data_IF_768628471265
#
_entry.id   IF_768628471265
#
_cell.length_a   1.000
_cell.length_b   1.000
_cell.length_c   1.000
_cell.angle_alpha   90.00
_cell.angle_beta   90.00
_cell.angle_gamma   90.00
#
_symmetry.space_group_name_H-M   'P 1'
#
loop_
_entity.id
_entity.type
_entity.pdbx_description
1 polymer ?
#
# COMPACT_ATOMS: atom_id res chain seq x y z
N UNK A 1 -21.77 -28.50 -18.87
CA UNK A 1 -20.31 -28.39 -19.21
C UNK A 1 -19.05 -29.18 -18.74
N UNK A 2 -18.72 -30.00 -20.25
CA UNK A 2 -17.74 -30.60 -19.61
C UNK A 2 -16.72 -29.99 -19.75
N UNK A 3 -15.83 -30.14 -18.92
CA UNK A 3 -14.35 -29.63 -18.54
C UNK A 3 -13.55 -29.84 -20.12
N UNK A 4 -13.69 -29.13 -21.25
CA UNK A 4 -12.50 -28.80 -22.58
C UNK A 4 -11.39 -29.56 -21.99
N UNK A 5 -11.05 -30.77 -22.11
CA UNK A 5 -9.81 -31.28 -22.33
C UNK A 5 -8.67 -30.73 -22.93
N UNK A 6 -7.76 -29.39 -22.08
CA UNK A 6 -6.66 -28.79 -22.62
C UNK A 6 -5.86 -29.68 -23.30
N UNK A 7 -5.50 -28.95 -24.69
CA UNK A 7 -4.55 -29.75 -25.75
C UNK A 7 -3.40 -30.39 -25.26
N UNK A 8 -2.70 -31.31 -24.91
CA UNK A 8 -1.52 -31.26 -24.54
C UNK A 8 -0.85 -31.86 -25.92
N UNK A 9 0.33 -31.24 -26.04
CA UNK A 9 1.46 -31.36 -26.84
C UNK A 9 3.27 -32.11 -26.36
N UNK A 10 3.55 -33.00 -27.02
CA UNK A 10 4.17 -33.90 -26.50
C UNK A 10 5.79 -33.04 -26.70
N UNK A 11 6.12 -32.70 -25.32
CA UNK A 11 7.70 -32.40 -25.63
C UNK A 11 7.84 -30.84 -25.50
N UNK A 12 6.11 -30.31 -24.75
CA UNK A 12 6.14 -28.53 -24.64
C UNK A 12 5.18 -28.63 -23.33
N UNK A 13 5.71 -28.21 -22.33
CA UNK A 13 5.08 -28.38 -20.99
C UNK A 13 3.48 -27.38 -21.12
N UNK A 14 2.20 -27.37 -20.54
CA UNK A 14 1.58 -26.51 -20.72
C UNK A 14 1.58 -25.50 -20.14
N UNK A 15 2.31 -25.23 -19.26
CA UNK A 15 2.65 -23.92 -18.56
C UNK A 15 3.49 -23.16 -19.07
N UNK A 16 4.42 -23.92 -20.46
CA UNK A 16 5.33 -23.14 -20.77
C UNK A 16 5.25 -22.46 -22.22
N UNK A 17 3.84 -22.83 -22.83
CA UNK A 17 2.96 -22.08 -23.81
C UNK A 17 2.19 -21.39 -23.18
N UNK A 18 1.33 -21.05 -21.70
CA UNK A 18 1.02 -20.26 -21.16
C UNK A 18 1.53 -18.78 -21.30
N UNK A 19 3.02 -19.18 -20.62
CA UNK A 19 4.10 -17.61 -20.38
C UNK A 19 4.59 -17.67 -21.83
N UNK A 20 4.48 -18.42 -22.70
CA UNK A 20 5.21 -17.61 -24.31
C UNK A 20 3.80 -16.75 -24.84
N UNK A 21 2.92 -17.37 -24.65
CA UNK A 21 1.65 -16.51 -25.22
C UNK A 21 1.60 -15.19 -23.77
N UNK A 22 1.98 -15.38 -22.96
CA UNK A 22 2.11 -13.93 -22.34
C UNK A 22 2.73 -12.83 -22.01
N UNK A 23 3.99 -13.41 -23.02
CA UNK A 23 5.42 -13.28 -23.42
C UNK A 23 6.28 -12.79 -22.27
N UNK A 24 6.12 -13.82 -21.35
CA UNK A 24 7.21 -13.63 -20.53
C UNK A 24 8.12 -15.11 -19.89
N UNK A 25 8.47 -15.61 -21.44
CA UNK A 25 9.84 -16.09 -21.59
C UNK A 25 10.69 -15.73 -22.01
N UNK A 26 12.16 -16.22 -21.70
CA UNK A 26 13.77 -15.41 -22.14
C UNK A 26 13.58 -16.03 -23.60
N UNK A 27 14.17 -14.98 -24.24
CA UNK A 27 14.60 -15.51 -25.65
C UNK A 27 15.00 -16.70 -26.58
N UNK A 28 15.86 -17.38 -25.36
CA UNK A 28 16.17 -18.91 -25.27
C UNK A 28 15.31 -20.10 -24.99
N UNK A 29 13.97 -19.82 -24.44
CA UNK A 29 13.09 -20.38 -24.28
C UNK A 29 11.96 -20.23 -25.13
N UNK A 30 11.71 -18.98 -25.65
CA UNK A 30 10.29 -18.63 -26.93
C UNK A 30 11.41 -19.30 -28.28
N UNK A 31 12.43 -19.34 -28.40
CA UNK A 31 13.03 -19.73 -29.64
C UNK A 31 12.34 -21.48 -29.69
N UNK A 32 13.00 -22.18 -28.49
CA UNK A 32 12.32 -23.99 -28.21
C UNK A 32 11.20 -23.90 -28.42
N UNK A 33 10.10 -23.26 -28.01
CA UNK A 33 8.77 -23.42 -28.56
C UNK A 33 8.87 -23.10 -29.77
N UNK A 34 8.92 -21.96 -30.69
CA UNK A 34 9.28 -21.54 -31.94
C UNK A 34 9.25 -22.83 -32.55
N UNK A 35 10.56 -23.63 -32.44
CA UNK A 35 11.09 -25.01 -32.75
C UNK A 35 10.63 -26.18 -32.80
N UNK A 36 9.44 -26.09 -31.63
CA UNK A 36 8.69 -27.53 -31.63
C UNK A 36 7.46 -26.95 -32.19
N UNK A 37 7.15 -25.69 -32.75
CA UNK A 37 5.90 -25.36 -33.21
C UNK A 37 6.46 -25.35 -35.01
N UNK A 38 7.50 -25.65 -35.37
CA UNK A 38 7.81 -25.43 -36.55
C UNK A 38 8.20 -27.16 -37.43
N UNK A 39 7.75 -27.95 -36.29
CA UNK A 39 7.47 -29.53 -36.11
C UNK A 39 6.68 -29.93 -35.97
N UNK A 40 5.81 -29.26 -35.00
CA UNK A 40 4.03 -30.18 -34.86
C UNK A 40 3.30 -28.86 -35.05
N UNK A 41 2.57 -29.43 -36.64
CA UNK A 41 1.57 -28.38 -37.07
C UNK A 41 0.49 -28.33 -36.14
N UNK A 42 -0.12 -29.09 -35.43
CA UNK A 42 -0.80 -28.83 -34.48
C UNK A 42 -1.08 -28.18 -33.26
N UNK A 43 0.79 -28.08 -32.61
CA UNK A 43 1.00 -26.80 -31.92
C UNK A 43 1.29 -25.61 -32.57
N UNK A 44 1.48 -25.34 -34.11
CA UNK A 44 1.29 -24.12 -34.80
C UNK A 44 0.03 -23.81 -34.87
N UNK A 45 -1.03 -24.32 -35.24
CA UNK A 45 -2.61 -24.10 -35.44
C UNK A 45 -2.77 -23.55 -34.09
N UNK A 46 -2.60 -24.41 -33.01
CA UNK A 46 -3.21 -23.76 -31.70
C UNK A 46 -2.29 -22.59 -31.14
N UNK A 47 -0.80 -22.12 -31.37
CA UNK A 47 -0.64 -20.82 -31.30
C UNK A 47 -0.93 -19.97 -31.90
N UNK A 48 -1.45 -19.99 -33.18
CA UNK A 48 -2.09 -18.88 -34.13
C UNK A 48 -3.78 -18.86 -33.59
N UNK A 49 -4.24 -19.72 -32.98
CA UNK A 49 -5.34 -19.54 -32.61
C UNK A 49 -5.75 -18.65 -31.39
N UNK A 50 -4.92 -18.92 -30.67
CA UNK A 50 -4.61 -18.04 -29.00
C UNK A 50 -4.08 -17.27 -29.47
N UNK A 51 -3.22 -16.56 -30.36
CA UNK A 51 -2.53 -15.36 -30.41
C UNK A 51 -4.52 -14.63 -31.54
N UNK A 52 -4.69 -15.24 -32.09
CA UNK A 52 -6.12 -14.53 -32.77
C UNK A 52 -7.27 -13.84 -31.71
N UNK A 53 -7.01 -15.07 -30.66
CA UNK A 53 -8.39 -14.69 -29.65
C UNK A 53 -7.52 -13.84 -28.56
N UNK A 54 -6.23 -13.46 -28.50
CA UNK A 54 -5.40 -12.46 -28.07
C UNK A 54 -5.68 -11.42 -28.66
N UNK A 55 -5.68 -11.10 -29.74
CA UNK A 55 -5.76 -9.70 -31.01
C UNK A 55 -7.34 -9.28 -30.39
N UNK A 56 -8.35 -10.28 -31.02
CA UNK A 56 -9.56 -10.14 -30.96
C UNK A 56 -10.15 -9.29 -29.54
N UNK A 57 -9.73 -10.29 -28.31
CA UNK A 57 -9.83 -9.79 -26.95
C UNK A 57 -9.52 -7.75 -26.85
N UNK A 58 -8.15 -7.87 -27.49
CA UNK A 58 -7.60 -6.18 -27.27
C UNK A 58 -8.36 -5.72 -28.00
N UNK A 59 -9.02 -5.85 -29.23
CA UNK A 59 -9.86 -5.12 -30.04
C UNK A 59 -11.41 -4.42 -29.23
N UNK A 60 -12.14 -5.73 -28.22
CA UNK A 60 -13.20 -5.43 -27.63
C UNK A 60 -12.95 -5.16 -26.40
N UNK A 61 -11.45 -4.76 -25.65
CA UNK A 61 -11.85 -4.79 -24.12
C UNK A 61 -10.10 -4.09 -24.04
N UNK A 62 -10.35 -2.72 -24.92
CA UNK A 62 -8.99 -2.02 -24.60
C UNK A 62 -8.54 -1.39 -23.23
N UNK A 63 -7.19 -2.30 -23.03
CA UNK A 63 -6.76 -1.74 -21.70
C UNK A 63 -5.97 -0.84 -21.86
N UNK A 64 -6.46 0.51 -22.41
CA UNK A 64 -5.39 1.48 -22.50
C UNK A 64 -5.00 1.87 -21.27
N UNK A 65 -5.44 2.67 -20.32
CA UNK A 65 -4.38 3.25 -19.35
C UNK A 65 -3.69 2.18 -18.49
N UNK A 66 -3.99 1.14 -18.60
CA UNK A 66 -2.82 -0.11 -17.75
C UNK A 66 -2.16 -0.23 -18.81
N UNK A 67 -1.91 -0.42 -20.01
CA UNK A 67 -0.89 -1.31 -21.22
C UNK A 67 0.13 0.37 -21.15
N UNK A 68 -0.46 1.75 -21.05
CA UNK A 68 0.80 2.56 -20.74
C UNK A 68 1.18 2.58 -19.38
N UNK A 69 0.74 2.05 -18.15
CA UNK A 69 1.62 1.96 -17.13
C UNK A 69 2.76 0.89 -16.91
N UNK A 70 2.33 -0.24 -17.71
CA UNK A 70 3.32 -0.99 -18.02
C UNK A 70 4.21 -1.34 -18.97
N UNK A 71 3.94 -0.12 -20.17
CA UNK A 71 5.11 -0.01 -20.71
C UNK A 71 6.19 -0.02 -20.33
N UNK A 72 7.48 -0.49 -20.64
CA UNK A 72 8.75 -0.94 -20.11
C UNK A 72 9.22 0.59 -20.27
N UNK A 73 10.40 1.72 -19.03
CA UNK A 73 10.15 2.56 -19.95
C UNK A 73 10.99 2.51 -20.95
N UNK A 74 11.11 3.73 -21.99
CA UNK A 74 11.87 3.77 -23.09
C UNK A 74 13.04 4.50 -22.82
N UNK A 75 14.27 2.97 -23.12
CA UNK A 75 15.70 2.97 -22.06
C UNK A 75 16.10 4.70 -22.92
N UNK A 76 16.25 5.58 -22.45
CA UNK A 76 17.09 6.65 -23.41
C UNK A 76 18.32 6.24 -23.69
N UNK A 77 18.68 6.66 -24.81
CA UNK A 77 20.19 6.43 -25.67
C UNK A 77 20.88 7.05 -24.52
N UNK A 78 20.44 8.29 -24.04
CA UNK A 78 21.51 8.97 -22.67
C UNK A 78 22.03 8.28 -21.72
N UNK A 79 21.16 7.22 -21.07
CA UNK A 79 21.52 5.91 -19.46
C UNK A 79 22.94 5.89 -20.53
N UNK A 80 23.55 5.76 -21.71
CA UNK A 80 25.16 4.71 -22.05
C UNK A 80 26.30 6.08 -21.58
N UNK A 81 25.86 7.22 -21.73
CA UNK A 81 26.42 8.37 -21.69
C UNK A 81 27.24 8.39 -19.82
N UNK A 82 25.47 8.41 -19.39
CA UNK A 82 25.72 8.30 -17.80
C UNK A 82 26.87 7.37 -17.09
N UNK A 83 26.85 5.86 -17.76
CA UNK A 83 27.40 5.19 -17.35
C UNK A 83 29.08 5.17 -17.37
N UNK A 84 29.70 5.45 -17.62
CA UNK A 84 30.97 5.86 -17.83
C UNK A 84 31.50 7.20 -16.77
N UNK A 85 30.60 8.18 -16.60
CA UNK A 85 30.82 8.81 -15.40
C UNK A 85 30.85 8.45 -13.66
N UNK A 86 29.73 7.76 -13.55
CA UNK A 86 29.85 7.12 -12.23
C UNK A 86 31.28 6.77 -11.38
N UNK A 87 32.21 5.90 -12.45
CA UNK A 87 33.56 5.42 -11.26
C UNK A 87 34.35 6.45 -11.06
N UNK A 88 34.22 7.93 -11.65
CA UNK A 88 34.98 9.15 -11.19
C UNK A 88 34.60 9.69 -9.73
N UNK A 89 33.10 9.70 -9.49
CA UNK A 89 32.64 10.06 -8.14
C UNK A 89 32.51 9.36 -7.23
N UNK A 90 33.34 8.35 -7.43
CA UNK A 90 33.05 6.72 -6.71
C UNK A 90 34.32 6.69 -5.24
N UNK A 91 35.34 7.83 -6.21
CA UNK A 91 36.75 8.24 -5.01
C UNK A 91 36.91 9.57 -4.42
N UNK A 92 35.39 10.43 -5.00
CA UNK A 92 35.56 11.95 -3.78
C UNK A 92 34.48 11.53 -2.53
N UNK A 93 34.32 10.66 -2.63
CA UNK A 93 32.56 10.52 -1.37
C UNK A 93 33.23 9.95 -0.27
N UNK A 94 34.31 9.26 -0.15
CA UNK A 94 34.72 8.43 1.03
C UNK A 94 34.93 8.87 2.13
N UNK A 95 35.11 10.55 2.48
CA UNK A 95 35.33 11.13 3.15
C UNK A 95 33.76 11.92 3.87
N UNK A 96 32.85 11.63 3.47
CA UNK A 96 31.81 12.38 4.02
C UNK A 96 30.90 11.48 4.69
N UNK A 97 31.06 10.00 4.45
CA UNK A 97 29.98 8.94 4.83
C UNK A 97 30.14 8.47 6.10
N UNK A 98 29.79 9.77 7.05
CA UNK A 98 29.71 9.80 8.52
C UNK A 98 28.91 11.04 8.72
N UNK A 99 27.57 11.13 9.39
CA UNK A 99 26.59 11.86 9.41
C UNK A 99 25.54 12.30 8.20
N UNK A 100 24.39 11.92 7.79
CA UNK A 100 23.55 11.22 8.63
C UNK A 100 22.60 10.12 8.26
N UNK A 101 22.32 8.91 8.88
CA UNK A 101 21.16 8.35 8.63
C UNK A 101 19.73 9.23 8.95
N UNK A 102 19.04 9.83 8.19
CA UNK A 102 17.77 10.50 9.05
C UNK A 102 16.93 10.70 8.18
N UNK A 103 16.64 10.63 6.63
CA UNK A 103 15.39 11.11 5.81
C UNK A 103 15.52 10.09 4.77
N UNK A 104 14.26 9.08 4.84
CA UNK A 104 14.03 8.47 3.95
C UNK A 104 12.73 9.06 3.49
N UNK A 105 12.72 10.09 2.26
CA UNK A 105 11.29 11.04 1.50
C UNK A 105 10.87 9.38 1.08
N UNK A 106 9.36 9.15 1.81
CA UNK A 106 8.94 8.10 1.39
C UNK A 106 8.27 8.49 0.19
N UNK A 107 7.56 7.99 -1.01
CA UNK A 107 7.10 8.43 -2.19
C UNK A 107 5.27 9.11 -1.95
N UNK A 108 4.79 10.28 -2.12
CA UNK A 108 3.44 10.50 -2.46
C UNK A 108 3.03 10.00 -3.14
N UNK A 109 2.26 8.58 -3.23
CA UNK A 109 1.72 8.33 -4.45
C UNK A 109 -0.05 9.03 -4.53
N UNK A 110 0.03 9.60 -5.21
CA UNK A 110 -1.03 10.68 -5.92
C UNK A 110 -2.51 9.64 -5.92
N UNK A 111 -3.18 8.96 -5.13
CA UNK A 111 -4.47 8.30 -5.46
C UNK A 111 -5.56 8.94 -5.39
N UNK A 112 -6.35 9.17 -6.55
CA UNK A 112 -7.54 10.06 -7.05
C UNK A 112 -8.82 9.52 -5.58
N UNK A 113 -8.99 9.77 -4.50
CA UNK A 113 -10.48 9.34 -3.48
C UNK A 113 -11.37 9.75 -3.35
N UNK A 114 -12.16 9.13 -3.60
CA UNK A 114 -13.53 10.43 -4.15
C UNK A 114 -13.64 10.73 -2.05
N UNK A 115 -13.14 11.88 -2.28
CA UNK A 115 -13.15 13.37 -1.17
C UNK A 115 -13.84 12.45 -0.13
N UNK A 116 -12.78 12.65 1.04
CA UNK A 116 -13.08 11.71 2.48
C UNK A 116 -11.89 11.37 3.04
N UNK A 117 -11.85 12.31 4.40
CA UNK A 117 -10.39 11.02 5.16
C UNK A 117 -10.67 9.81 5.57
N UNK A 118 -9.69 8.85 4.77
CA UNK A 118 -9.79 7.34 5.11
C UNK A 118 -8.35 7.14 5.94
N UNK A 119 -8.68 6.63 6.93
CA UNK A 119 -7.95 5.95 7.50
C UNK A 119 -7.58 4.04 7.30
N UNK A 120 -6.34 3.99 7.50
CA UNK A 120 -5.81 2.27 7.07
C UNK A 120 -4.84 1.87 8.23
N UNK A 121 -4.78 0.27 8.33
CA UNK A 121 -4.37 -0.22 9.45
C UNK A 121 -3.26 -1.46 8.98
N UNK A 122 -2.00 -0.69 8.80
CA UNK A 122 -1.27 -2.29 8.34
C UNK A 122 -0.53 -2.63 9.32
N UNK A 123 -0.86 -4.03 9.39
CA UNK A 123 -0.03 -4.95 10.40
C UNK A 123 1.15 -5.67 9.87
N UNK A 124 1.84 -5.49 10.68
CA UNK A 124 3.09 -6.46 10.57
C UNK A 124 2.93 -8.34 11.61
N UNK A 125 2.85 -8.95 11.03
CA UNK A 125 3.21 -9.86 11.83
C UNK A 125 4.09 -11.45 11.34
N UNK A 126 5.47 -11.05 12.05
CA UNK A 126 6.73 -11.80 11.50
C UNK A 126 6.69 -11.07 10.23
N UNK A 127 7.10 -11.47 9.27
CA UNK A 127 8.04 -11.38 8.24
C UNK A 127 6.64 -10.96 6.84
N UNK A 128 5.21 -10.79 7.28
CA UNK A 128 4.23 -10.49 6.43
C UNK A 128 3.57 -9.09 6.96
N UNK A 129 3.49 -8.48 5.82
CA UNK A 129 2.74 -7.13 6.15
C UNK A 129 1.03 -7.29 5.62
N UNK A 130 0.22 -7.13 6.16
CA UNK A 130 -1.17 -6.97 5.47
C UNK A 130 -1.85 -5.85 6.25
N UNK A 131 -3.20 -4.98 5.32
CA UNK A 131 -4.07 -4.15 5.80
C UNK A 131 -5.02 -5.38 6.43
N UNK A 132 -5.27 -4.40 7.54
CA UNK A 132 -6.45 -5.04 8.51
C UNK A 132 -7.95 -4.50 8.05
N UNK A 133 -8.18 -5.62 7.08
CA UNK A 133 -9.72 -6.04 6.84
C UNK A 133 -10.69 -6.32 8.00
N UNK A 134 -11.67 -6.55 6.87
CA UNK A 134 -13.24 -6.71 7.99
C UNK A 134 -12.73 -8.02 8.49
N UNK A 135 -13.27 -8.59 9.52
CA UNK A 135 -12.80 -10.15 10.56
C UNK A 135 -11.63 -10.46 10.70
N UNK A 136 -10.28 -9.37 10.58
CA UNK A 136 -9.04 -9.69 10.65
C UNK A 136 -9.00 -9.48 12.11
N UNK A 137 -8.12 -10.41 12.83
CA UNK A 137 -8.50 -10.11 14.81
C UNK A 137 -6.46 -10.56 14.59
N UNK A 138 -6.03 -9.33 15.70
CA UNK A 138 -4.99 -9.06 15.67
C UNK A 138 -4.43 -9.75 17.27
N UNK A 139 -3.04 -10.16 16.75
CA UNK A 139 -2.39 -10.62 17.89
C UNK A 139 -1.32 -9.81 18.64
N UNK A 140 -1.50 -10.47 20.17
CA UNK A 140 -0.12 -9.86 20.74
C UNK A 140 1.11 -9.77 20.13
N UNK A 141 2.32 -9.12 20.00
CA UNK A 141 3.07 -8.90 19.03
C UNK A 141 3.15 -8.52 18.02
N UNK A 142 1.77 -7.89 17.44
CA UNK A 142 1.39 -7.67 16.04
C UNK A 142 2.33 -6.24 16.08
N UNK A 143 2.64 -5.53 15.02
CA UNK A 143 2.99 -4.70 14.87
C UNK A 143 2.06 -3.55 13.70
N UNK A 144 1.46 -2.67 14.60
CA UNK A 144 0.18 -1.32 13.90
C UNK A 144 0.80 -0.95 13.52
N UNK A 145 1.14 0.25 12.08
CA UNK A 145 0.88 1.30 11.44
C UNK A 145 0.10 1.89 10.86
N UNK A 146 0.07 3.34 11.33
CA UNK A 146 -1.37 3.42 10.24
C UNK A 146 -1.21 4.54 9.22
N UNK A 147 -1.80 4.21 8.01
CA UNK A 147 -1.86 4.79 6.53
C UNK A 147 -2.66 6.08 6.97
N UNK A 148 -2.84 7.26 6.26
CA UNK A 148 -4.24 8.04 6.55
C UNK A 148 -3.81 8.81 5.18
N UNK A 149 -5.34 9.04 4.20
CA UNK A 149 -5.38 9.09 3.04
C UNK A 149 -6.31 10.80 3.34
N UNK A 150 -6.45 11.63 2.70
CA UNK A 150 -6.86 13.15 1.96
C UNK A 150 -6.84 14.15 1.31
N UNK A 151 -7.68 14.19 0.73
CA UNK A 151 -7.63 15.26 -0.37
C UNK A 151 -6.81 16.77 -0.17
N UNK A 152 -7.33 16.79 1.31
CA UNK A 152 -6.89 18.75 1.11
C UNK A 152 -5.66 18.89 2.33
N UNK A 153 -5.39 17.52 2.84
CA UNK A 153 -4.20 17.64 4.52
C UNK A 153 -4.63 18.58 5.55
N UNK A 154 -4.01 18.82 5.69
CA UNK A 154 -4.30 19.67 7.45
C UNK A 154 -3.58 19.34 8.75
N UNK A 155 -3.93 19.63 9.92
CA UNK A 155 -3.83 19.24 11.05
C UNK A 155 -3.81 17.79 11.74
N UNK A 156 -3.09 17.16 11.56
CA UNK A 156 -2.98 15.79 11.71
C UNK A 156 -3.31 15.14 13.42
N UNK A 157 -3.83 14.47 13.98
CA UNK A 157 -4.02 14.09 15.35
C UNK A 157 -4.22 12.86 15.17
N UNK A 158 -3.50 11.45 15.74
CA UNK A 158 -3.61 10.47 16.10
C UNK A 158 -4.24 10.25 17.16
N UNK A 159 -4.87 9.02 17.94
CA UNK A 159 -4.76 8.70 19.28
C UNK A 159 -5.06 6.91 18.96
N UNK A 160 -4.97 6.57 20.26
CA UNK A 160 -5.64 5.38 20.75
C UNK A 160 -6.25 5.48 21.92
N UNK A 161 -7.96 5.03 21.73
CA UNK A 161 -8.72 4.71 22.89
C UNK A 161 -8.85 3.25 23.07
N UNK A 162 -8.64 3.01 24.52
CA UNK A 162 -9.23 1.96 24.78
C UNK A 162 -10.44 1.55 25.22
N UNK A 163 -11.18 0.26 25.43
CA UNK A 163 -12.39 0.09 25.49
C UNK A 163 -12.79 0.78 27.15
N UNK A 164 -10.85 0.64 28.22
CA UNK A 164 -11.72 1.31 29.18
C UNK A 164 -11.74 2.94 29.72
N UNK A 165 -12.25 3.59 28.58
CA UNK A 165 -12.20 4.91 28.34
C UNK A 165 -10.45 5.65 28.46
N UNK A 166 -9.06 4.75 28.60
CA UNK A 166 -8.21 5.46 28.36
C UNK A 166 -7.90 5.95 27.05
N UNK A 167 -7.37 7.13 27.12
CA UNK A 167 -7.16 8.28 25.83
C UNK A 167 -5.68 7.73 25.88
N UNK A 168 -4.85 7.75 24.51
CA UNK A 168 -3.04 7.65 24.90
C UNK A 168 -3.04 8.70 23.16
N UNK A 169 -2.73 9.65 23.84
CA UNK A 169 -2.08 10.58 22.36
C UNK A 169 -0.80 9.53 21.69
N UNK A 170 -0.67 9.25 20.27
CA UNK A 170 0.18 8.81 19.24
C UNK A 170 0.93 9.97 18.00
N UNK A 171 0.08 10.72 17.66
CA UNK A 171 0.77 11.65 16.65
C UNK A 171 0.04 13.04 16.96
N UNK A 172 0.53 14.52 16.40
CA UNK A 172 0.20 15.43 16.38
C UNK A 172 -0.01 16.16 17.88
N UNK A 173 0.97 15.20 19.27
CA UNK A 173 1.23 15.86 20.45
C UNK A 173 2.38 16.48 20.81
N UNK A 174 2.67 17.63 21.81
CA UNK A 174 4.07 17.96 22.29
C UNK A 174 4.70 16.65 22.80
N UNK A 175 4.18 15.75 23.63
CA UNK A 175 4.53 14.73 23.95
C UNK A 175 5.29 13.40 22.90
N UNK A 176 4.45 13.66 21.50
CA UNK A 176 4.93 12.61 20.77
C UNK A 176 5.50 13.50 19.41
N UNK A 177 6.30 14.85 19.61
CA UNK A 177 7.19 15.36 18.57
C UNK A 177 6.61 16.59 18.20
N UNK A 178 5.14 17.42 18.74
CA UNK A 178 4.52 18.50 18.37
C UNK A 178 3.48 17.98 17.34
N UNK A 179 2.52 19.11 17.00
CA UNK A 179 2.18 19.61 15.80
C UNK A 179 2.49 18.46 14.57
N UNK A 180 1.46 17.70 13.66
CA UNK A 180 2.09 17.11 12.74
C UNK A 180 1.14 17.52 11.42
N UNK A 181 1.20 18.40 10.21
CA UNK A 181 0.84 18.95 9.40
C UNK A 181 1.35 17.91 8.39
N UNK A 182 -0.47 17.51 7.43
CA UNK A 182 -0.29 16.38 6.62
C UNK A 182 -0.64 17.27 4.85
N UNK A 183 -0.02 16.26 4.32
CA UNK A 183 -0.20 16.93 2.67
C UNK A 183 -1.37 16.18 1.99
N UNK A 184 -1.51 17.22 0.96
CA UNK A 184 -2.77 16.14 0.23
C UNK A 184 -1.82 14.81 0.10
N UNK A 185 -2.99 14.00 0.34
CA UNK A 185 -2.42 12.57 -0.30
C UNK A 185 -2.31 11.32 0.46
N UNK A 186 -1.54 10.23 0.40
CA UNK A 186 -1.80 9.54 1.32
C UNK A 186 -0.35 9.05 1.72
N UNK A 187 -0.37 9.54 3.12
CA UNK A 187 0.83 9.20 4.09
C UNK A 187 1.12 7.77 5.14
N UNK A 188 1.89 7.40 4.68
CA UNK A 188 2.09 6.50 6.18
C UNK A 188 2.76 6.95 7.50
N UNK A 189 2.49 7.05 8.24
CA UNK A 189 2.44 7.50 9.42
C UNK A 189 4.22 7.02 10.41
N UNK A 190 4.79 8.11 10.26
CA UNK A 190 5.77 7.16 11.42
C UNK A 190 5.91 6.47 12.31
N UNK A 191 6.63 5.94 12.70
CA UNK A 191 6.32 4.30 13.81
C UNK A 191 5.62 3.67 13.46
N UNK A 192 5.67 2.41 14.59
CA UNK A 192 4.54 1.55 14.68
C UNK A 192 4.37 1.17 16.46
N UNK A 193 3.08 0.78 16.15
CA UNK A 193 2.50 0.52 17.85
C UNK A 193 2.82 -0.88 17.66
N UNK A 194 3.49 -1.64 18.94
CA UNK A 194 3.29 -3.05 19.27
C UNK A 194 1.90 -3.70 20.28
N UNK A 195 1.24 -4.08 19.70
CA UNK A 195 0.71 -4.87 20.16
C UNK A 195 0.44 -5.69 21.51
N UNK A 196 0.02 -4.90 22.95
CA UNK A 196 0.28 -5.85 23.81
C UNK A 196 -0.92 -6.73 24.06
N UNK A 197 -0.57 -8.13 25.13
CA UNK A 197 -1.83 -9.09 25.64
C UNK A 197 -2.46 -8.54 26.46
N UNK A 198 -3.08 -7.40 26.20
CA UNK A 198 -4.12 -6.96 27.19
C UNK A 198 -5.44 -7.27 26.57
N UNK A 199 -6.54 -7.67 27.51
CA UNK A 199 -7.86 -8.24 27.12
C UNK A 199 -8.91 -7.47 26.45
N UNK A 200 -8.22 -5.95 26.25
CA UNK A 200 -9.17 -4.89 26.16
C UNK A 200 -9.25 -4.62 25.03
N UNK A 201 -10.95 -4.25 24.40
CA UNK A 201 -10.55 -3.89 22.75
C UNK A 201 -10.09 -2.34 23.16
N UNK A 202 -9.33 -1.95 21.52
CA UNK A 202 -8.63 -0.66 21.03
C UNK A 202 -9.42 -0.29 19.70
N UNK A 203 -8.82 1.10 20.11
CA UNK A 203 -9.57 1.62 18.47
C UNK A 203 -8.71 3.01 18.34
N UNK A 204 -8.73 3.28 17.11
CA UNK A 204 -7.29 4.21 16.61
C UNK A 204 -8.61 5.44 16.28
N UNK A 205 -8.22 6.70 16.72
CA UNK A 205 -9.23 7.72 16.45
C UNK A 205 -8.17 8.49 15.52
N UNK A 206 -8.72 9.33 14.10
CA UNK A 206 -7.79 9.90 13.57
C UNK A 206 -8.29 11.04 13.16
N UNK A 207 -8.00 11.97 13.65
CA UNK A 207 -8.47 13.47 13.66
C UNK A 207 -7.70 14.71 12.72
N UNK A 208 -8.70 15.30 11.48
CA UNK A 208 -7.57 16.02 10.54
C UNK A 208 -8.78 17.47 10.64
N UNK A 209 -7.89 18.63 11.23
CA UNK A 209 -8.60 19.40 10.88
C UNK A 209 -7.95 20.02 9.99
N UNK A 210 -8.75 21.03 8.50
CA UNK A 210 -8.55 20.99 7.57
C UNK A 210 -7.49 22.52 7.37
N UNK A 211 -7.64 23.59 8.24
CA UNK A 211 -6.43 24.32 8.43
C UNK A 211 -6.39 23.94 9.60
N UNK A 212 -4.78 24.60 9.63
CA UNK A 212 -3.71 24.45 10.75
C UNK A 212 -3.70 25.44 11.64
N UNK A 213 -4.40 26.59 11.36
CA UNK A 213 -4.34 27.81 11.58
C UNK A 213 -5.79 27.91 12.70
N UNK A 214 -6.55 27.09 12.26
CA UNK A 214 -7.69 27.34 12.87
C UNK A 214 -8.06 25.59 13.60
N UNK A 215 -7.04 24.81 13.75
CA UNK A 215 -6.94 23.62 14.14
C UNK A 215 -7.07 23.63 15.59
N UNK A 216 -8.28 23.08 16.13
CA UNK A 216 -8.29 22.93 17.76
C UNK A 216 -6.80 22.52 18.40
N UNK A 217 -6.73 23.20 19.40
CA UNK A 217 -5.18 22.23 19.97
C UNK A 217 -5.54 21.11 20.44
N UNK A 218 -4.36 20.30 21.01
CA UNK A 218 -4.12 19.49 21.02
C UNK A 218 -5.23 18.58 22.63
N UNK A 219 -4.80 19.31 23.21
CA UNK A 219 -5.39 19.46 24.37
C UNK A 219 -7.00 19.37 24.54
N UNK A 220 -7.76 19.91 23.56
CA UNK A 220 -9.12 19.71 23.24
C UNK A 220 -9.08 18.92 22.18
N UNK A 221 -8.50 18.31 21.53
CA UNK A 221 -8.74 17.27 20.46
C UNK A 221 -8.85 16.15 21.91
N UNK A 222 -8.28 16.05 22.85
CA UNK A 222 -7.62 14.78 23.84
C UNK A 222 -9.27 14.68 24.55
N UNK A 223 -9.59 15.86 25.10
CA UNK A 223 -10.36 15.99 26.41
C UNK A 223 -11.75 15.73 25.28
N UNK A 224 -11.99 16.09 24.08
CA UNK A 224 -13.21 15.73 23.29
C UNK A 224 -13.11 14.32 23.18
N UNK A 225 -12.23 13.76 23.27
CA UNK A 225 -12.41 11.97 22.71
C UNK A 225 -12.27 11.50 24.47
N UNK A 226 -11.59 11.89 25.13
CA UNK A 226 -12.03 11.25 26.80
C UNK A 226 -13.52 11.77 26.90
N UNK A 227 -14.35 13.03 26.67
CA UNK A 227 -15.46 12.86 26.99
C UNK A 227 -16.37 11.70 25.93
N UNK A 228 -16.12 11.52 25.19
CA UNK A 228 -16.85 10.38 24.44
C UNK A 228 -16.47 9.14 24.70
N UNK A 229 -15.64 9.31 25.02
CA UNK A 229 -15.45 7.51 26.07
C UNK A 229 -15.86 7.73 27.43
N UNK A 230 -16.81 8.45 27.41
CA UNK A 230 -17.46 8.07 28.80
C UNK A 230 -18.72 7.34 28.42
N UNK A 231 -19.02 7.33 26.91
CA UNK A 231 -20.10 6.74 26.42
C UNK A 231 -20.08 5.37 26.79
N UNK A 232 -21.57 4.49 26.59
CA UNK A 232 -21.51 2.76 27.00
C UNK A 232 -20.59 2.03 25.86
N UNK A 233 -21.19 2.64 24.67
CA UNK A 233 -20.70 1.99 23.40
C UNK A 233 -19.51 1.71 22.87
N UNK A 234 -18.68 0.82 22.75
CA UNK A 234 -17.54 1.15 21.98
C UNK A 234 -17.27 0.59 20.47
N UNK A 235 -16.70 1.20 19.45
CA UNK A 235 -15.91 2.43 19.63
C UNK A 235 -17.11 3.40 19.98
N UNK A 236 -16.66 4.72 20.49
CA UNK A 236 -17.72 5.50 20.72
C UNK A 236 -18.20 6.40 19.04
N UNK A 237 -19.03 7.34 19.07
CA UNK A 237 -19.22 7.74 17.74
C UNK A 237 -19.29 9.17 17.87
N UNK A 238 -18.19 10.31 18.50
CA UNK A 238 -18.41 11.37 19.07
C UNK A 238 -18.80 12.14 17.81
N UNK A 239 -19.23 13.40 18.34
CA UNK A 239 -19.85 14.35 17.49
C UNK A 239 -17.92 14.85 16.74
N UNK A 240 -17.99 15.66 15.64
CA UNK A 240 -16.85 16.28 15.31
C UNK A 240 -16.76 17.66 15.69
N UNK A 241 -15.29 17.76 16.05
CA UNK A 241 -15.06 18.98 16.69
C UNK A 241 -15.41 19.99 15.16
N UNK A 242 -15.55 21.00 15.63
CA UNK A 242 -15.65 22.35 14.89
C UNK A 242 -14.68 22.47 13.39
N UNK A 243 -14.74 22.52 12.45
CA UNK A 243 -13.65 22.36 11.21
C UNK A 243 -12.93 20.88 10.87
N UNK A 244 -13.32 20.20 12.15
CA UNK A 244 -12.45 18.81 12.13
C UNK A 244 -13.29 17.62 11.57
N UNK A 245 -12.43 16.39 10.89
CA UNK A 245 -13.32 15.03 10.53
C UNK A 245 -12.60 14.20 11.16
N UNK A 246 -13.10 13.20 11.19
CA UNK A 246 -12.30 11.94 11.94
C UNK A 246 -12.68 11.12 11.45
N UNK A 247 -11.90 9.59 11.53
CA UNK A 247 -12.07 8.22 11.19
C UNK A 247 -11.94 7.87 12.31
N UNK A 248 -12.46 6.51 12.73
CA UNK A 248 -11.94 5.72 13.63
C UNK A 248 -11.95 4.09 13.43
N UNK A 249 -10.88 3.23 13.59
CA UNK A 249 -10.59 1.91 13.18
C UNK A 249 -10.01 1.07 14.31
N UNK A 250 -11.54 0.63 14.69
CA UNK A 250 -11.56 -0.70 16.01
C UNK A 250 -10.17 -1.68 15.63
N UNK A 251 -9.44 -2.12 16.74
CA UNK A 251 -8.23 -3.09 16.70
C UNK A 251 -9.05 -4.29 17.50
N UNK A 252 -9.43 -5.45 16.72
CA UNK A 252 -10.19 -6.32 17.47
C UNK A 252 -8.86 -7.27 17.53
N UNK A 253 -8.53 -7.66 18.78
CA UNK A 253 -7.63 -8.48 19.34
C UNK A 253 -8.27 -9.94 19.60
N UNK A 254 -7.33 -10.97 19.34
CA UNK A 254 -7.17 -12.17 19.82
C UNK A 254 -7.75 -12.37 21.59
N UNK A 255 -8.71 -12.71 22.05
CA UNK A 255 -8.62 -12.97 23.24
C UNK A 255 -8.06 -14.18 23.57
N UNK A 256 -7.14 -13.58 24.87
CA UNK A 256 -6.43 -15.03 25.44
C UNK A 256 -7.53 -16.44 25.99
#
# INVERSE_FOLDING_TARGET
>A
MNPTSIPRFPGVPDLLLERYLCDELSAEEALRVEEAARVSPELSAHLRERRAEKAAFALVRPFGPVRERLAPPRQSRWRGLWRWSLPVLVLGVGLTAVVPRLIALEEVERVRVRGGLTARVLVKRGDVVFEQGPGVVLRPGDRVRVEVEDVAGGALYVLALSERGRVTPLQGFEITGGALSMAPGRWVLPGSLELDAAPEQEALVVVLASDSQDAPSPEVVQRWLEHAAREPDFPPSPMPLPGTRHAVRVLPKELP
#
